data_IF_705864379433
#
_entry.id   IF_705864379433
#
_cell.length_a   1.000
_cell.length_b   1.000
_cell.length_c   1.000
_cell.angle_alpha   90.00
_cell.angle_beta   90.00
_cell.angle_gamma   90.00
#
_symmetry.space_group_name_H-M   'P 1'
#
loop_
_entity.id
_entity.type
_entity.pdbx_description
1 polymer ?
#
# COMPACT_ATOMS: atom_id res chain seq x y z
N UNK A 1 -12.09 1.08 -6.60
CA UNK A 1 -11.02 0.47 -7.07
C UNK A 1 -10.46 1.16 -8.58
N UNK A 2 -9.18 1.45 -8.57
CA UNK A 2 -8.07 1.90 -9.62
C UNK A 2 -7.64 0.66 -10.29
N UNK A 3 -8.59 0.47 -11.28
CA UNK A 3 -8.59 -0.83 -12.22
C UNK A 3 -6.94 -0.56 -13.13
N UNK A 4 -6.61 0.57 -13.45
CA UNK A 4 -5.44 1.00 -14.48
C UNK A 4 -4.49 1.07 -13.46
N UNK A 5 -4.17 1.19 -12.27
CA UNK A 5 -2.94 1.31 -10.83
C UNK A 5 -2.77 -0.63 -10.71
N UNK A 6 -4.20 -1.30 -10.67
CA UNK A 6 -3.57 -2.73 -10.23
C UNK A 6 -2.94 -3.30 -11.30
N UNK A 7 -3.96 -2.97 -12.98
CA UNK A 7 -3.04 -3.58 -14.39
C UNK A 7 -1.16 -2.73 -13.95
N UNK A 8 -1.18 -2.31 -14.09
CA UNK A 8 0.20 -1.78 -14.23
C UNK A 8 1.37 -1.80 -12.90
N UNK A 9 0.62 -1.79 -11.84
CA UNK A 9 1.58 -2.41 -10.37
C UNK A 9 0.91 -3.57 -10.04
N UNK A 10 0.88 -4.70 -10.24
CA UNK A 10 0.73 -5.52 -9.71
C UNK A 10 1.99 -5.96 -8.82
N UNK A 11 1.24 -6.75 -7.43
CA UNK A 11 2.29 -6.88 -6.64
C UNK A 11 3.27 -8.35 -7.02
N UNK A 12 4.25 -8.26 -7.27
CA UNK A 12 5.75 -9.19 -7.52
C UNK A 12 5.29 -10.40 -6.47
N UNK A 13 5.21 -11.62 -7.15
CA UNK A 13 5.32 -12.98 -6.20
C UNK A 13 6.43 -12.91 -5.49
N UNK A 14 6.96 -13.22 -4.81
CA UNK A 14 7.81 -13.18 -3.68
C UNK A 14 8.74 -12.25 -3.42
N UNK A 15 7.83 -10.87 -2.95
CA UNK A 15 8.21 -9.30 -2.79
C UNK A 15 8.65 -9.40 -1.27
N UNK A 16 9.69 -9.21 -0.99
CA UNK A 16 10.03 -8.76 0.33
C UNK A 16 9.48 -7.78 0.86
N UNK A 17 9.40 -8.13 2.84
CA UNK A 17 8.56 -7.15 3.25
C UNK A 17 8.60 -5.50 2.95
N UNK A 18 9.83 -5.02 2.42
CA UNK A 18 10.17 -3.56 2.35
C UNK A 18 9.81 -3.58 0.23
N UNK A 19 9.46 -4.16 -0.36
CA UNK A 19 8.60 -3.97 -1.39
C UNK A 19 7.24 -4.07 -1.15
N UNK A 20 6.70 -5.06 -0.54
CA UNK A 20 5.39 -5.24 -0.17
C UNK A 20 4.88 -3.21 0.69
N UNK A 21 5.71 -3.35 1.64
CA UNK A 21 5.66 -1.89 2.26
C UNK A 21 5.76 -0.67 1.09
N UNK A 22 6.47 -0.07 0.10
CA UNK A 22 6.58 0.68 -0.85
C UNK A 22 5.27 0.43 -2.15
N UNK A 23 4.91 -0.91 -2.38
CA UNK A 23 3.85 -0.98 -3.19
C UNK A 23 2.56 -0.70 -2.73
N UNK A 24 2.33 -1.02 -1.17
CA UNK A 24 0.78 -0.97 -0.39
C UNK A 24 0.96 1.03 -0.06
N UNK A 25 2.10 1.67 0.20
CA UNK A 25 2.27 2.86 0.37
C UNK A 25 1.51 3.79 -1.38
N UNK A 26 2.41 3.19 -1.81
CA UNK A 26 1.93 3.87 -3.33
C UNK A 26 0.42 3.45 -3.84
N UNK A 27 -0.17 2.35 -3.39
CA UNK A 27 -1.89 1.71 -3.67
C UNK A 27 -2.34 2.96 -2.68
N UNK A 28 -2.21 2.74 -1.38
CA UNK A 28 -2.74 4.18 -0.66
C UNK A 28 -3.01 5.51 -1.61
N UNK A 29 -2.03 5.24 -2.02
CA UNK A 29 -1.97 7.10 -2.32
C UNK A 29 -2.91 7.19 -3.63
N UNK A 30 -3.17 5.99 -4.61
CA UNK A 30 -3.46 5.78 -6.01
C UNK A 30 -4.65 5.25 -6.08
N UNK A 31 -4.79 4.55 -5.30
CA UNK A 31 -6.27 3.63 -5.64
C UNK A 31 -7.12 3.68 -3.66
N UNK A 32 -6.30 3.50 -2.57
CA UNK A 32 -6.90 2.99 -1.47
C UNK A 32 -7.97 1.70 -1.10
N UNK A 33 -8.52 1.17 -2.46
CA UNK A 33 -9.29 0.54 -2.20
C UNK A 33 -9.15 -0.37 -0.80
N UNK A 34 -7.92 -0.84 -0.48
CA UNK A 34 -7.97 -1.89 0.57
C UNK A 34 -7.15 -1.29 1.72
N UNK A 35 -7.41 -1.60 2.75
CA UNK A 35 -6.53 -1.33 4.23
C UNK A 35 -5.13 -1.94 4.05
N UNK A 36 -4.14 -1.47 4.34
CA UNK A 36 -2.51 -1.66 4.61
C UNK A 36 -2.80 -2.29 5.63
N UNK A 37 -2.23 -3.91 5.37
CA UNK A 37 -2.37 -4.78 6.10
C UNK A 37 -1.38 -4.54 7.99
N UNK A 38 -1.60 -5.09 9.05
CA UNK A 38 -0.64 -4.96 10.29
C UNK A 38 0.60 -4.83 9.99
N UNK A 39 1.14 -5.83 9.16
CA UNK A 39 2.63 -6.53 8.94
C UNK A 39 3.43 -5.24 8.54
N UNK A 40 2.19 -4.66 6.96
CA UNK A 40 3.40 -3.12 6.33
C UNK A 40 3.23 -2.16 7.74
N UNK A 41 2.18 -1.81 8.41
CA UNK A 41 2.16 -1.01 9.22
C UNK A 41 3.22 -1.03 10.30
N UNK A 42 3.51 -2.23 10.40
CA UNK A 42 4.65 -2.33 11.80
C UNK A 42 5.78 -2.04 11.19
N UNK A 43 6.21 -2.73 10.02
CA UNK A 43 7.52 -2.25 9.11
C UNK A 43 7.54 -0.65 8.93
N UNK A 44 6.46 -0.13 8.35
CA UNK A 44 6.66 1.23 8.59
C UNK A 44 6.71 2.44 9.77
N UNK A 45 6.09 2.01 10.86
CA UNK A 45 6.44 2.26 12.76
C UNK A 45 7.93 1.71 12.49
N UNK A 46 8.52 0.76 12.71
CA UNK A 46 10.21 -0.18 12.33
C UNK A 46 11.17 1.26 11.81
N UNK A 47 10.52 1.62 10.81
CA UNK A 47 11.26 2.04 9.57
C UNK A 47 11.13 3.69 10.17
N UNK A 48 9.84 3.99 10.67
CA UNK A 48 10.03 5.99 11.66
C UNK A 48 9.20 6.49 10.45
N UNK A 49 8.29 5.55 9.41
CA UNK A 49 7.64 6.55 8.63
C UNK A 49 6.15 5.94 8.89
N UNK A 50 5.34 7.42 8.66
CA UNK A 50 3.80 7.39 8.95
C UNK A 50 3.40 6.86 7.46
N UNK A 51 2.16 5.82 7.59
CA UNK A 51 1.48 5.41 6.18
C UNK A 51 0.62 6.72 6.02
N UNK A 52 0.46 6.85 4.52
CA UNK A 52 0.15 7.98 3.78
C UNK A 52 -1.91 7.75 4.11
N UNK A 53 -2.35 8.80 4.33
CA UNK A 53 -3.85 8.56 4.26
C UNK A 53 -4.44 8.03 2.87
N UNK A 54 -5.16 7.08 3.28
CA UNK A 54 -5.92 6.54 2.07
C UNK A 54 -6.79 7.32 1.47
N UNK A 55 -6.61 7.62 0.10
CA UNK A 55 -8.04 8.53 -0.93
C UNK A 55 -9.15 7.58 -0.78
N UNK A 56 -9.91 8.66 -0.25
CA UNK A 56 -11.21 7.96 0.36
C UNK A 56 -12.05 6.71 0.13
N UNK A 57 -12.82 6.01 1.01
CA UNK A 57 -14.13 5.44 1.17
C UNK A 57 -14.41 6.55 1.73
N UNK A 58 -15.15 7.80 1.10
CA UNK A 58 -16.03 8.83 1.75
C UNK A 58 -17.80 8.31 1.04
N UNK A 59 -18.32 7.67 2.18
CA UNK A 59 -19.60 7.18 2.14
C UNK A 59 -20.05 6.55 3.47
#
# INVERSE_FOLDING_TARGET
MNAKWHKDHVMPMGSTLSQRVQWHVAHAKACGCREIPPTVLKELERLGRTPPKRKGHDG
#
